data_IF_633198276319
#
_entry.id   IF_633198276319
#
_cell.length_a   1.000
_cell.length_b   1.000
_cell.length_c   1.000
_cell.angle_alpha   90.00
_cell.angle_beta   90.00
_cell.angle_gamma   90.00
#
_symmetry.space_group_name_H-M   'P 1'
#
loop_
_entity.id
_entity.type
_entity.pdbx_description
1 polymer ?
#
# COMPACT_ATOMS: atom_id res chain seq x y z
N UNK A 1 14.45 0.82 -19.12
CA UNK A 1 14.25 -0.37 -18.07
C UNK A 1 12.83 -1.03 -18.44
N UNK A 2 12.56 -1.95 -18.84
CA UNK A 2 11.40 -2.46 -19.29
C UNK A 2 10.37 -2.74 -17.90
N UNK A 3 8.76 -1.72 -18.32
CA UNK A 3 8.00 -1.27 -17.40
C UNK A 3 7.39 -2.87 -16.40
N UNK A 4 7.14 -3.71 -17.16
CA UNK A 4 6.65 -4.56 -17.07
C UNK A 4 7.43 -5.98 -16.26
N UNK A 5 7.51 -5.68 -14.78
CA UNK A 5 7.97 -6.46 -13.78
C UNK A 5 6.73 -7.68 -13.82
N UNK A 6 6.65 -8.68 -13.39
CA UNK A 6 5.64 -9.80 -12.67
C UNK A 6 5.08 -9.21 -11.58
N UNK A 7 4.02 -9.11 -11.42
CA UNK A 7 3.33 -9.14 -10.20
C UNK A 7 3.43 -9.71 -9.17
N UNK A 8 3.92 -9.80 -7.87
CA UNK A 8 4.40 -10.67 -6.84
C UNK A 8 3.43 -10.40 -5.71
N UNK A 9 3.02 -11.54 -4.90
CA UNK A 9 2.72 -12.10 -3.72
C UNK A 9 3.49 -12.42 -2.80
N UNK A 10 3.68 -11.94 -1.39
CA UNK A 10 4.10 -12.39 -0.36
C UNK A 10 2.90 -12.58 0.64
N UNK A 11 2.39 -13.98 0.69
CA UNK A 11 1.55 -14.50 1.86
C UNK A 11 1.90 -14.33 3.09
N UNK A 12 3.16 -14.32 3.32
CA UNK A 12 3.56 -14.48 4.72
C UNK A 12 3.79 -13.42 5.45
N UNK A 13 4.19 -12.10 4.63
CA UNK A 13 4.19 -10.67 4.58
C UNK A 13 2.73 -10.10 4.37
N UNK A 14 2.30 -10.84 3.97
CA UNK A 14 0.93 -10.12 3.95
C UNK A 14 0.36 -9.06 2.86
N UNK A 15 2.04 -8.94 1.56
CA UNK A 15 1.66 -7.65 0.91
C UNK A 15 1.60 -8.19 -0.36
N UNK A 16 1.40 -7.49 -1.66
CA UNK A 16 1.29 -7.81 -3.13
C UNK A 16 1.87 -6.64 -3.70
N UNK A 17 3.19 -6.48 -4.73
CA UNK A 17 3.52 -5.82 -5.89
C UNK A 17 3.33 -5.49 -6.76
N UNK A 18 3.34 -4.62 -7.67
CA UNK A 18 3.70 -4.47 -8.82
C UNK A 18 3.94 -3.32 -9.90
N UNK A 19 4.44 -3.41 -10.85
CA UNK A 19 5.07 -1.93 -11.33
C UNK A 19 4.17 -1.11 -11.92
N UNK A 20 4.04 -0.08 -12.02
CA UNK A 20 3.22 1.22 -12.82
C UNK A 20 3.69 1.04 -14.34
N UNK A 21 2.98 1.90 -14.75
CA UNK A 21 3.54 2.48 -16.48
C UNK A 21 4.58 3.04 -16.69
N UNK A 22 4.87 3.81 -15.60
CA UNK A 22 5.92 5.10 -14.95
C UNK A 22 7.61 4.05 -14.62
N UNK A 23 7.08 3.19 -14.40
CA UNK A 23 8.19 1.98 -14.00
C UNK A 23 8.68 2.14 -12.16
N UNK A 24 7.69 3.03 -11.74
CA UNK A 24 7.88 2.92 -10.26
C UNK A 24 6.44 1.75 -9.63
N UNK A 25 6.97 1.28 -8.35
CA UNK A 25 6.31 0.20 -7.79
C UNK A 25 5.58 0.51 -7.16
N UNK A 26 4.06 -0.33 -6.95
CA UNK A 26 3.11 0.01 -6.00
C UNK A 26 3.43 -1.31 -5.20
N UNK A 27 2.91 -1.04 -3.49
CA UNK A 27 3.11 -1.63 -2.47
C UNK A 27 2.01 -1.71 -1.78
N UNK A 28 0.99 -2.81 -1.81
CA UNK A 28 0.02 -3.44 -1.00
C UNK A 28 -0.48 -4.20 -0.50
N UNK A 29 -0.80 -4.25 0.92
CA UNK A 29 -1.06 -4.81 1.65
C UNK A 29 -2.57 -5.46 2.02
N UNK A 30 -2.51 -6.90 2.42
CA UNK A 30 -3.65 -7.43 3.32
C UNK A 30 -3.32 -7.37 4.45
N UNK A 31 -3.37 -6.37 5.17
CA UNK A 31 -3.08 -6.25 7.23
C UNK A 31 -3.88 -7.46 7.80
N UNK A 32 -2.78 -7.94 8.67
CA UNK A 32 -2.86 -8.61 9.83
C UNK A 32 -4.31 -8.21 10.75
N UNK A 33 -3.63 -7.22 10.89
CA UNK A 33 -4.95 -6.52 11.93
C UNK A 33 -5.87 -5.41 11.07
N UNK A 34 -6.66 -5.26 10.36
CA UNK A 34 -7.41 -4.32 10.16
C UNK A 34 -8.39 -3.30 11.50
N UNK A 35 -8.28 -1.93 10.77
CA UNK A 35 -8.27 -1.19 11.81
C UNK A 35 -9.88 -0.64 10.83
N UNK A 36 -11.47 -0.85 11.43
CA UNK A 36 -12.41 -0.71 10.63
C UNK A 36 -12.60 1.33 10.46
N UNK A 37 -13.17 1.64 9.43
CA UNK A 37 -13.26 3.16 8.99
C UNK A 37 -14.67 3.61 9.99
N UNK A 38 -14.31 3.78 11.72
CA UNK A 38 -15.12 3.99 12.64
C UNK A 38 -15.76 5.34 12.45
N UNK A 39 -17.17 5.18 11.32
CA UNK A 39 -18.11 6.55 10.95
C UNK A 39 -19.19 6.11 11.71
N UNK A 40 -20.08 7.10 12.34
CA UNK A 40 -21.69 6.49 12.40
C UNK A 40 -22.07 6.53 11.18
N UNK A 41 -21.78 7.29 9.74
CA UNK A 41 -22.60 7.14 9.06
C UNK A 41 -21.48 7.49 7.95
N UNK A 42 -21.21 6.53 6.72
CA UNK A 42 -20.76 7.33 5.31
C UNK A 42 -21.15 8.78 5.05
N UNK A 43 -20.57 9.89 5.08
CA UNK A 43 -20.96 10.93 4.37
C UNK A 43 -21.59 10.73 2.80
N UNK A 44 -22.43 11.89 2.64
CA UNK A 44 -22.93 11.18 1.48
C UNK A 44 -22.18 12.03 0.28
N UNK A 45 -21.47 13.02 0.47
CA UNK A 45 -20.46 13.57 -0.38
C UNK A 45 -19.08 12.81 -0.37
N UNK A 46 -18.98 11.68 0.20
CA UNK A 46 -17.61 10.88 0.14
C UNK A 46 -17.79 9.68 -1.17
N UNK A 47 -17.46 10.37 -2.38
CA UNK A 47 -16.91 9.67 -3.46
C UNK A 47 -15.79 9.76 -4.06
N UNK A 48 -14.78 9.35 -4.60
CA UNK A 48 -13.53 9.35 -4.94
C UNK A 48 -12.65 10.11 -3.93
N UNK A 49 -12.69 10.10 -2.78
CA UNK A 49 -12.17 10.17 -2.05
C UNK A 49 -11.09 9.56 -1.04
N UNK A 50 -10.05 9.81 -0.13
CA UNK A 50 -9.45 8.94 0.32
C UNK A 50 -9.51 8.73 2.11
N UNK A 51 -9.38 8.41 2.73
CA UNK A 51 -9.09 8.50 4.34
C UNK A 51 -7.72 8.67 4.35
N UNK A 52 -7.32 9.54 5.41
CA UNK A 52 -6.25 10.31 5.50
C UNK A 52 -4.90 9.11 6.22
N UNK A 53 -3.77 9.15 5.60
CA UNK A 53 -2.64 8.61 5.40
C UNK A 53 -2.32 7.62 6.67
N UNK A 54 -2.52 6.69 7.11
CA UNK A 54 -2.22 5.96 8.10
C UNK A 54 -0.66 5.31 8.41
N UNK A 55 0.36 5.85 7.96
CA UNK A 55 1.84 4.97 8.19
C UNK A 55 2.23 3.97 9.01
N UNK A 56 1.66 4.63 9.92
CA UNK A 56 2.23 4.06 11.42
C UNK A 56 1.56 2.30 11.21
N UNK A 57 -0.09 2.62 10.81
CA UNK A 57 -0.33 1.16 10.69
C UNK A 57 0.48 0.60 9.28
N UNK A 58 0.70 0.89 8.80
CA UNK A 58 1.28 0.49 7.37
C UNK A 58 2.64 -0.11 7.81
N UNK A 59 3.79 0.63 8.80
CA UNK A 59 4.66 0.16 9.40
C UNK A 59 5.07 -1.84 8.88
N UNK A 60 4.43 -2.62 9.41
CA UNK A 60 4.66 -3.76 9.38
C UNK A 60 4.22 -4.54 7.82
N UNK A 61 3.73 -4.40 7.02
CA UNK A 61 3.44 -3.87 5.28
C UNK A 61 4.99 -3.77 4.88
N UNK A 62 5.38 -2.32 5.14
CA UNK A 62 6.38 -1.82 4.74
C UNK A 62 7.80 -2.51 5.16
N UNK A 63 7.71 -3.20 6.50
CA UNK A 63 9.10 -3.90 6.32
C UNK A 63 9.09 -5.41 5.52
N UNK A 64 8.02 -5.94 5.76
CA UNK A 64 7.77 -7.34 4.67
C UNK A 64 8.39 -6.33 3.12
N UNK A 65 7.97 -5.42 2.62
CA UNK A 65 8.00 -4.55 1.72
C UNK A 65 9.25 -4.15 1.18
N UNK A 66 10.28 -4.01 2.41
CA UNK A 66 11.66 -3.71 2.36
C UNK A 66 12.24 -4.83 2.29
N UNK A 67 12.17 -6.02 3.02
CA UNK A 67 12.73 -7.39 3.17
C UNK A 67 12.67 -7.92 1.74
N UNK A 68 11.40 -7.73 0.79
CA UNK A 68 11.41 -8.31 -0.60
C UNK A 68 11.61 -7.64 -1.83
N UNK A 69 12.09 -6.29 -1.52
CA UNK A 69 12.43 -5.13 -2.54
C UNK A 69 13.12 -4.27 -1.66
N UNK A 70 14.84 -4.43 -1.47
CA UNK A 70 15.45 -3.66 -0.30
C UNK A 70 15.63 -2.25 -1.60
N UNK A 71 15.31 -1.59 -2.32
CA UNK A 71 15.46 -0.38 -2.63
C UNK A 71 14.05 0.70 -2.30
N UNK A 72 13.17 -0.38 -1.39
CA UNK A 72 12.21 0.39 -0.31
C UNK A 72 12.37 1.06 0.63
N UNK A 73 13.71 0.88 0.77
CA UNK A 73 14.41 1.72 1.98
C UNK A 73 15.12 2.89 1.51
N UNK A 74 15.30 3.51 0.15
CA UNK A 74 16.10 4.16 -0.23
C UNK A 74 15.61 5.39 -1.53
N UNK A 75 14.11 4.63 -1.88
CA UNK A 75 13.05 5.23 -2.61
C UNK A 75 12.15 6.51 -1.96
N UNK A 76 11.66 7.68 -2.54
CA UNK A 76 10.56 7.96 -2.29
C UNK A 76 9.02 7.63 -2.09
N UNK A 77 8.18 8.04 -0.98
CA UNK A 77 6.41 6.83 -1.45
C UNK A 77 5.92 8.48 -1.73
N UNK A 78 5.51 8.67 -2.87
CA UNK A 78 5.12 10.26 -3.43
C UNK A 78 3.65 9.98 -2.95
N UNK A 79 2.89 9.13 -2.83
CA UNK A 79 1.33 8.52 -2.38
C UNK A 79 1.28 7.31 -1.55
N UNK A 80 0.00 8.02 -0.96
CA UNK A 80 0.06 7.13 -0.28
C UNK A 80 -1.73 7.13 -0.72
N UNK A 81 -2.62 5.78 -0.70
CA UNK A 81 -4.02 5.42 -0.93
C UNK A 81 -4.03 4.76 0.25
N UNK A 82 -4.85 5.45 1.40
CA UNK A 82 -5.84 4.48 2.19
C UNK A 82 -7.15 4.57 1.67
N UNK A 83 -7.95 3.95 1.35
CA UNK A 83 -9.07 3.17 0.91
C UNK A 83 -9.92 2.71 2.51
N UNK A 84 -11.43 3.05 2.31
CA UNK A 84 -12.05 2.75 3.29
C UNK A 84 -12.64 1.19 2.86
#
# INVERSE_FOLDING_TARGET
>A
MDGNRPVGRDPNEMIYYRSEDDGSIMLGAFQKESIPWMVDRVPEDFSFQLLEPDWEKYQQPLRGGRHRIPVLERCEFPKFVNGP
#
